data_IF_329505905950
#
_entry.id   IF_329505905950
#
_cell.length_a   1.000
_cell.length_b   1.000
_cell.length_c   1.000
_cell.angle_alpha   90.00
_cell.angle_beta   90.00
_cell.angle_gamma   90.00
#
_symmetry.space_group_name_H-M   'P 1'
#
loop_
_entity.id
_entity.type
_entity.pdbx_description
1 polymer ?
#
# COMPACT_ATOMS: atom_id res chain seq x y z
N UNK A 1 55.94 42.67 -29.87
CA UNK A 1 55.91 41.89 -28.83
C UNK A 1 54.70 41.77 -28.85
N UNK A 2 54.44 40.14 -29.30
CA UNK A 2 53.29 39.35 -29.37
C UNK A 2 53.06 38.22 -28.98
N UNK A 3 52.42 38.37 -27.49
CA UNK A 3 52.66 37.18 -26.64
C UNK A 3 51.57 37.66 -25.51
N UNK A 4 50.71 37.64 -25.29
CA UNK A 4 49.55 37.27 -24.08
C UNK A 4 48.20 37.14 -23.98
N UNK A 5 47.38 37.55 -25.18
CA UNK A 5 46.05 37.37 -25.13
C UNK A 5 45.31 36.32 -25.19
N UNK A 6 46.27 35.10 -26.03
CA UNK A 6 45.50 34.13 -26.40
C UNK A 6 45.33 32.89 -25.46
N UNK A 7 45.92 32.99 -24.15
CA UNK A 7 45.82 31.99 -23.22
C UNK A 7 44.18 32.41 -22.30
N UNK A 8 43.83 33.66 -22.76
CA UNK A 8 42.75 33.81 -21.72
C UNK A 8 41.67 33.46 -22.42
N UNK A 9 41.47 33.40 -23.64
CA UNK A 9 40.11 33.08 -24.26
C UNK A 9 40.40 31.36 -24.65
N UNK A 10 41.27 30.32 -24.40
CA UNK A 10 41.24 28.79 -23.96
C UNK A 10 41.20 28.78 -22.84
N UNK A 11 40.77 29.22 -22.10
CA UNK A 11 41.07 29.01 -20.43
C UNK A 11 39.46 28.92 -19.79
N UNK A 12 38.79 29.80 -20.35
CA UNK A 12 37.27 29.92 -20.57
C UNK A 12 36.48 29.19 -21.56
N UNK A 13 37.03 28.28 -22.33
CA UNK A 13 36.23 27.81 -23.24
C UNK A 13 36.66 26.12 -22.88
N UNK A 14 37.87 26.37 -22.19
CA UNK A 14 37.11 24.36 -21.30
C UNK A 14 36.57 24.47 -20.19
N UNK A 15 36.71 25.32 -19.10
CA UNK A 15 35.53 25.96 -18.18
C UNK A 15 34.18 25.48 -18.65
N UNK A 16 33.91 25.85 -19.66
CA UNK A 16 32.22 25.78 -20.21
C UNK A 16 32.22 24.32 -20.54
N UNK A 17 33.27 23.82 -21.26
CA UNK A 17 33.24 22.40 -21.31
C UNK A 17 33.04 21.96 -20.26
N UNK A 18 33.97 21.72 -19.51
CA UNK A 18 33.97 20.95 -18.02
C UNK A 18 32.11 21.02 -17.50
N UNK A 19 31.47 22.14 -17.25
CA UNK A 19 30.41 22.49 -17.01
C UNK A 19 29.19 21.88 -17.86
N UNK A 20 29.45 22.10 -18.76
CA UNK A 20 28.36 21.12 -19.69
C UNK A 20 28.32 19.69 -19.65
N UNK A 21 29.74 19.01 -19.74
CA UNK A 21 29.85 17.62 -19.34
C UNK A 21 29.16 17.45 -17.74
N UNK A 22 29.15 18.56 -17.01
CA UNK A 22 28.81 18.04 -15.66
C UNK A 22 27.22 17.98 -15.83
N UNK A 23 26.71 19.23 -16.49
CA UNK A 23 25.28 19.19 -15.99
C UNK A 23 24.63 17.78 -17.56
N UNK A 24 25.27 17.76 -18.04
CA UNK A 24 24.44 16.32 -18.65
C UNK A 24 25.25 15.02 -17.92
N UNK A 25 26.42 14.57 -17.32
CA UNK A 25 26.35 14.02 -16.51
C UNK A 25 25.51 13.86 -15.31
N UNK A 26 24.54 14.70 -14.65
CA UNK A 26 23.75 14.82 -13.47
C UNK A 26 22.26 14.72 -14.33
N UNK A 27 21.89 15.26 -15.26
CA UNK A 27 20.99 14.58 -15.95
C UNK A 27 20.41 12.96 -16.21
N UNK A 28 21.84 12.45 -16.59
CA UNK A 28 21.58 10.98 -16.29
C UNK A 28 21.36 10.65 -14.84
N UNK A 29 21.67 11.02 -13.97
CA UNK A 29 21.03 10.30 -12.75
C UNK A 29 20.34 10.54 -12.36
N UNK A 30 18.76 10.81 -13.11
CA UNK A 30 17.44 10.89 -12.47
C UNK A 30 16.98 9.18 -12.84
N UNK A 31 17.11 8.54 -11.92
CA UNK A 31 16.69 7.49 -11.55
C UNK A 31 15.41 7.33 -11.00
N UNK A 32 13.97 7.14 -11.72
CA UNK A 32 12.82 7.02 -11.59
C UNK A 32 12.81 6.17 -9.95
N UNK A 33 12.41 6.65 -9.27
CA UNK A 33 12.29 6.10 -7.75
C UNK A 33 10.69 5.90 -7.73
N UNK A 34 10.26 4.70 -7.87
CA UNK A 34 8.74 3.78 -7.60
C UNK A 34 8.60 4.13 -6.12
N UNK A 35 8.18 4.93 -5.41
CA UNK A 35 7.80 4.41 -4.19
C UNK A 35 6.45 3.67 -3.95
N UNK A 36 6.40 2.70 -4.23
CA UNK A 36 4.75 1.74 -3.91
C UNK A 36 4.85 2.17 -1.91
N UNK A 37 3.69 2.66 -1.66
CA UNK A 37 3.00 2.87 -0.58
C UNK A 37 3.63 1.01 0.03
N UNK A 38 4.01 1.08 1.76
CA UNK A 38 3.98 0.08 2.35
C UNK A 38 2.40 -0.55 3.01
N UNK A 39 1.61 0.59 3.07
CA UNK A 39 0.35 0.07 4.00
C UNK A 39 -0.64 1.18 3.41
N UNK A 40 -1.81 0.99 3.37
CA UNK A 40 -3.05 1.87 2.73
C UNK A 40 -3.94 2.07 4.43
N UNK A 41 -3.75 3.62 4.76
CA UNK A 41 -4.65 3.80 5.64
C UNK A 41 -6.51 3.87 5.06
N UNK A 42 -7.07 2.79 5.99
CA UNK A 42 -8.43 2.81 5.96
C UNK A 42 -9.38 3.66 7.12
N UNK A 43 -9.75 4.09 6.61
CA UNK A 43 -10.93 5.18 8.11
C UNK A 43 -12.32 4.55 7.61
N UNK A 44 -12.80 4.29 9.12
CA UNK A 44 -13.96 3.90 8.53
C UNK A 44 -14.64 4.51 10.40
N UNK A 45 -16.42 3.98 10.21
CA UNK A 45 -17.28 4.60 11.19
C UNK A 45 -18.72 3.38 10.81
N UNK A 46 -18.35 3.02 12.31
CA UNK A 46 -19.46 1.95 12.51
C UNK A 46 -20.68 2.12 13.20
N UNK A 47 -21.33 1.90 12.44
CA UNK A 47 -22.80 2.60 13.24
C UNK A 47 -23.83 0.64 13.64
N UNK A 48 -24.45 0.41 14.77
CA UNK A 48 -25.17 -0.58 15.41
C UNK A 48 -26.30 -0.49 14.58
N UNK A 49 -27.41 -1.86 14.07
CA UNK A 49 -28.78 -1.98 13.54
C UNK A 49 -29.75 -0.56 14.62
N UNK A 50 -29.59 0.33 15.43
CA UNK A 50 -29.79 0.88 16.18
C UNK A 50 -29.57 2.57 15.83
N UNK A 51 -28.65 2.58 14.99
CA UNK A 51 -28.17 4.16 14.36
C UNK A 51 -27.08 4.42 15.50
N UNK A 52 -26.99 3.63 16.54
CA UNK A 52 -25.73 4.43 17.50
C UNK A 52 -24.59 3.69 17.57
N UNK A 53 -23.67 4.50 17.40
CA UNK A 53 -21.99 4.25 17.22
C UNK A 53 -21.41 3.04 17.97
N UNK A 54 -20.79 2.00 17.18
CA UNK A 54 -20.19 0.89 18.05
C UNK A 54 -19.35 1.44 19.15
N UNK A 55 -19.31 1.49 20.50
CA UNK A 55 -18.81 1.86 21.05
C UNK A 55 -18.43 0.31 22.19
N UNK A 56 -16.96 -0.11 22.06
CA UNK A 56 -16.69 -1.49 22.73
C UNK A 56 -15.19 -1.16 22.91
N UNK A 57 -15.05 -2.42 24.52
CA UNK A 57 -13.60 -2.02 24.88
C UNK A 57 -12.39 -2.83 24.03
N UNK A 58 -13.43 -3.42 23.39
CA UNK A 58 -11.97 -4.59 22.26
C UNK A 58 -12.39 -5.14 21.35
N UNK A 59 -12.47 -4.55 19.98
CA UNK A 59 -13.18 -5.47 18.73
C UNK A 59 -11.88 -5.83 18.06
N UNK A 60 -12.33 -6.56 17.29
CA UNK A 60 -11.52 -7.26 16.42
C UNK A 60 -11.61 -7.33 15.03
N UNK A 61 -11.04 -6.32 13.80
CA UNK A 61 -10.94 -6.20 13.04
C UNK A 61 -10.30 -7.69 12.12
N UNK A 62 -10.63 -8.04 10.55
CA UNK A 62 -10.36 -8.68 9.78
C UNK A 62 -10.54 -8.02 8.67
N UNK A 63 -9.66 -8.18 8.06
CA UNK A 63 -9.34 -7.63 6.45
C UNK A 63 -9.44 -8.59 5.52
N UNK A 64 -9.76 -8.53 4.58
CA UNK A 64 -9.37 -9.33 3.64
C UNK A 64 -9.40 -8.70 2.04
N UNK A 65 -8.10 -9.21 1.83
CA UNK A 65 -8.81 -8.76 0.35
C UNK A 65 -8.90 -9.73 -0.63
N UNK A 66 -9.65 -9.50 -1.91
CA UNK A 66 -10.45 -10.60 -2.42
C UNK A 66 -9.86 -10.58 -4.20
N UNK A 67 -10.09 -11.29 -4.75
CA UNK A 67 -9.92 -11.03 -6.17
C UNK A 67 -10.85 -10.13 -6.87
N UNK A 68 -10.51 -9.56 -7.73
CA UNK A 68 -12.34 -8.81 -8.74
C UNK A 68 -13.56 -9.27 -8.81
N UNK A 69 -13.39 -10.68 -8.48
CA UNK A 69 -14.81 -11.45 -8.55
C UNK A 69 -15.51 -11.30 -7.59
N UNK A 70 -14.29 -11.93 -6.28
CA UNK A 70 -14.56 -11.51 -4.69
C UNK A 70 -14.65 -13.37 -4.59
N UNK A 71 -14.34 -14.40 -5.32
CA UNK A 71 -14.07 -15.81 -4.96
C UNK A 71 -12.86 -16.42 -4.36
N UNK A 72 -11.57 -15.37 -4.28
CA UNK A 72 -10.43 -15.89 -4.11
C UNK A 72 -9.82 -15.14 -3.02
N UNK A 73 -9.49 -15.57 -1.79
CA UNK A 73 -8.86 -14.29 -0.64
C UNK A 73 -7.63 -14.33 -1.10
N UNK A 74 -6.91 -13.25 -0.87
CA UNK A 74 -5.91 -13.32 -1.22
C UNK A 74 -4.77 -13.22 -0.13
N UNK A 75 -5.19 -12.42 0.90
CA UNK A 75 -4.46 -11.59 2.19
C UNK A 75 -5.57 -11.94 2.75
N UNK A 76 -5.24 -12.01 4.55
CA UNK A 76 -6.09 -11.91 5.77
C UNK A 76 -5.08 -11.58 6.14
N UNK A 77 -5.54 -10.19 7.11
CA UNK A 77 -4.86 -9.24 8.22
C UNK A 77 -5.74 -9.25 9.37
N UNK A 78 -5.41 -9.76 10.61
CA UNK A 78 -6.63 -8.86 11.76
C UNK A 78 -5.68 -8.04 12.71
N UNK A 79 -6.60 -7.29 13.16
CA UNK A 79 -6.27 -6.20 14.24
C UNK A 79 -6.88 -6.69 15.05
N UNK A 80 -6.35 -7.02 16.59
CA UNK A 80 -6.83 -7.76 17.71
C UNK A 80 -6.43 -6.81 18.79
N UNK A 81 -8.17 -6.24 19.33
CA UNK A 81 -7.88 -5.52 20.92
C UNK A 81 -8.29 -4.27 20.41
N UNK A 82 -8.71 -3.70 19.13
CA UNK A 82 -8.97 -2.40 19.19
C UNK A 82 -10.26 -1.94 20.29
N UNK A 83 -9.75 -0.79 20.81
CA UNK A 83 -10.83 -0.21 21.63
C UNK A 83 -11.35 0.82 20.73
N UNK A 84 -12.75 0.93 20.90
CA UNK A 84 -13.93 1.68 20.11
C UNK A 84 -14.72 2.81 21.14
N UNK A 85 -14.31 2.44 22.49
CA UNK A 85 -14.85 3.04 23.43
C UNK A 85 -14.43 4.62 23.07
N UNK A 86 -15.50 5.41 23.03
CA UNK A 86 -15.34 7.27 23.17
C UNK A 86 -14.79 7.43 21.77
N UNK A 87 -15.40 6.50 20.61
CA UNK A 87 -14.81 6.97 19.43
C UNK A 87 -16.16 7.45 18.61
N UNK A 88 -16.90 7.29 18.64
CA UNK A 88 -18.12 7.95 18.16
C UNK A 88 -18.33 6.80 17.15
N UNK A 89 -17.82 5.24 17.24
CA UNK A 89 -17.60 4.24 16.19
C UNK A 89 -16.59 4.49 15.23
N UNK A 90 -15.83 5.53 14.95
CA UNK A 90 -14.59 6.02 14.22
C UNK A 90 -13.37 5.36 14.57
N UNK A 91 -12.76 4.60 13.29
CA UNK A 91 -11.45 3.64 13.52
C UNK A 91 -10.80 4.39 12.40
N UNK A 92 -9.62 4.11 12.19
CA UNK A 92 -7.87 4.21 11.12
C UNK A 92 -7.23 2.78 11.73
N UNK A 93 -7.16 2.11 10.37
CA UNK A 93 -6.61 0.98 10.38
C UNK A 93 -5.20 1.05 9.25
N UNK A 94 -4.41 0.71 9.48
CA UNK A 94 -3.55 0.61 8.68
C UNK A 94 -3.24 -0.58 7.84
N UNK A 95 -3.47 -0.40 6.28
CA UNK A 95 -3.50 -2.12 6.02
C UNK A 95 -2.20 -2.39 5.57
N UNK A 96 -2.05 -4.06 5.90
CA UNK A 96 -0.97 -4.51 5.79
C UNK A 96 0.28 -3.91 6.86
N UNK A 97 -0.10 -3.84 8.44
CA UNK A 97 0.57 -3.67 9.28
C UNK A 97 -0.32 -4.88 10.43
N UNK A 98 -1.22 -5.31 9.79
CA UNK A 98 -2.13 -5.72 10.72
C UNK A 98 -1.55 -7.06 11.19
N UNK A 99 -2.02 -8.24 11.82
CA UNK A 99 -1.27 -9.37 11.77
C UNK A 99 -1.63 -10.97 10.71
N UNK A 100 -0.92 -10.89 9.75
CA UNK A 100 -1.05 -11.48 8.84
C UNK A 100 -1.29 -12.84 9.05
N UNK A 101 -2.82 -13.45 8.99
CA UNK A 101 -3.35 -14.28 8.77
C UNK A 101 -3.28 -15.60 7.95
N UNK A 102 -3.45 -14.76 6.38
CA UNK A 102 -3.44 -15.39 5.38
C UNK A 102 -2.44 -14.68 4.34
N UNK A 103 -1.69 -15.33 3.59
CA UNK A 103 -1.19 -14.98 1.94
C UNK A 103 -0.59 -15.95 1.66
N UNK A 104 -0.20 -15.80 -0.02
CA UNK A 104 0.65 -16.23 -0.75
C UNK A 104 1.80 -16.15 -0.44
N UNK A 105 2.72 -17.73 -0.74
CA UNK A 105 4.02 -18.15 -0.13
C UNK A 105 5.20 -16.80 -0.16
N UNK A 106 5.76 -15.92 0.36
CA UNK A 106 6.57 -14.82 -0.11
C UNK A 106 5.98 -13.57 -0.40
N UNK A 107 4.76 -13.36 -0.68
CA UNK A 107 4.07 -12.16 -0.72
C UNK A 107 3.26 -11.50 0.39
N UNK A 108 3.58 -10.00 0.43
CA UNK A 108 3.41 -8.83 1.40
C UNK A 108 1.85 -8.84 0.60
N UNK A 109 1.40 -7.57 1.76
CA UNK A 109 0.08 -6.70 1.57
C UNK A 109 -0.01 -6.23 0.00
N UNK A 110 1.14 -5.36 0.02
CA UNK A 110 1.35 -4.51 -1.47
C UNK A 110 1.29 -5.80 -2.41
N UNK A 111 2.05 -6.24 -2.54
CA UNK A 111 2.44 -7.47 -3.64
C UNK A 111 0.30 -7.99 -4.03
N UNK A 112 -0.45 -8.23 -3.32
CA UNK A 112 -1.36 -8.44 -4.21
C UNK A 112 -2.31 -7.81 -4.64
N UNK A 113 -1.88 -6.45 -4.63
CA UNK A 113 -2.28 -5.39 -5.52
C UNK A 113 -1.59 -5.49 -6.93
N UNK A 114 -0.35 -5.89 -7.05
CA UNK A 114 0.41 -6.26 -8.31
C UNK A 114 -0.31 -7.16 -9.42
N UNK A 115 -0.48 -6.31 -10.07
CA UNK A 115 -1.06 -7.19 -11.61
C UNK A 115 -0.32 -8.27 -12.34
N UNK A 116 1.18 -7.76 -12.29
CA UNK A 116 2.12 -8.28 -13.00
C UNK A 116 2.52 -10.20 -12.52
N UNK A 117 2.11 -10.20 -10.78
CA UNK A 117 2.37 -11.22 -10.21
C UNK A 117 2.00 -12.37 -10.94
N UNK A 118 2.53 -13.13 -11.69
CA UNK A 118 2.27 -14.10 -12.04
C UNK A 118 0.95 -15.45 -11.52
N UNK A 119 0.85 -15.18 -10.72
CA UNK A 119 -0.67 -16.44 -9.77
C UNK A 119 -0.07 -16.03 -8.20
N UNK A 120 -1.48 -15.92 -7.70
CA UNK A 120 -1.44 -16.20 -6.15
C UNK A 120 -2.19 -17.62 -6.02
N UNK A 121 -1.57 -18.22 -4.88
CA UNK A 121 -2.59 -19.56 -3.94
C UNK A 121 -3.94 -18.57 -3.47
N UNK A 122 -5.22 -19.45 -3.68
CA UNK A 122 -6.30 -18.83 -2.97
C UNK A 122 -6.10 -19.28 -1.13
N UNK A 123 -6.53 -18.42 -0.68
CA UNK A 123 -6.83 -19.67 0.82
C UNK A 123 -7.59 -20.85 1.18
N UNK A 124 -8.86 -20.76 0.23
CA UNK A 124 -10.23 -21.77 -0.09
C UNK A 124 -9.63 -22.57 -0.85
N UNK A 125 -7.81 -22.69 -1.75
CA UNK A 125 -7.29 -23.45 -2.58
C UNK A 125 -7.69 -23.13 -3.71
N UNK A 126 -7.11 -23.80 -4.89
CA UNK A 126 -6.93 -23.07 -5.95
C UNK A 126 -6.02 -22.07 -6.14
N UNK A 127 -6.05 -21.09 -7.79
CA UNK A 127 -4.94 -19.70 -8.10
C UNK A 127 -6.03 -19.03 -8.89
N UNK A 128 -5.44 -17.68 -8.38
CA UNK A 128 -5.59 -16.24 -9.19
C UNK A 128 -4.72 -16.24 -10.06
N UNK A 129 -5.06 -15.81 -11.07
CA UNK A 129 -4.21 -15.16 -12.61
C UNK A 129 -4.46 -13.81 -12.39
N UNK A 130 -3.85 -12.60 -12.04
CA UNK A 130 -4.17 -11.00 -12.23
C UNK A 130 -4.05 -10.92 -13.78
N UNK A 131 -4.57 -10.25 -14.05
CA UNK A 131 -5.25 -9.47 -15.48
C UNK A 131 -4.52 -8.33 -15.59
N UNK A 132 -4.47 -7.72 -16.32
CA UNK A 132 -3.08 -6.36 -16.39
C UNK A 132 -4.13 -5.16 -15.50
N UNK A 133 -5.86 -5.09 -15.64
CA UNK A 133 -6.20 -4.44 -15.40
C UNK A 133 -7.49 -4.51 -14.12
N UNK A 134 -7.06 -6.37 -13.30
CA UNK A 134 -7.91 -6.27 -12.15
C UNK A 134 -7.52 -5.31 -10.98
N UNK A 135 -8.67 -5.21 -10.51
CA UNK A 135 -8.71 -4.82 -9.19
C UNK A 135 -9.04 -5.23 -8.05
N UNK A 136 -8.84 -5.21 -6.81
CA UNK A 136 -9.04 -5.61 -5.78
C UNK A 136 -9.71 -5.21 -5.07
N UNK A 137 -11.16 -6.20 -3.98
CA UNK A 137 -11.99 -5.88 -3.17
C UNK A 137 -11.39 -6.12 -1.85
N UNK A 138 -11.57 -5.13 -0.90
CA UNK A 138 -10.81 -5.20 0.38
C UNK A 138 -12.43 -5.51 1.18
N UNK A 139 -12.92 -6.31 1.99
CA UNK A 139 -13.51 -6.37 2.75
C UNK A 139 -13.08 -6.38 4.40
N UNK A 140 -13.72 -5.60 4.77
CA UNK A 140 -13.71 -5.31 6.44
C UNK A 140 -14.87 -5.93 7.41
N UNK A 141 -14.02 -6.87 8.11
CA UNK A 141 -15.18 -7.45 8.78
C UNK A 141 -14.41 -7.15 10.19
N UNK A 142 -15.36 -7.50 11.12
CA UNK A 142 -15.20 -7.04 12.71
C UNK A 142 -16.65 -7.84 13.62
N UNK A 143 -15.36 -7.92 14.88
CA UNK A 143 -16.23 -9.26 16.28
C UNK A 143 -16.38 -8.07 17.27
N UNK A 144 -17.30 -7.56 17.73
CA UNK A 144 -17.04 -6.75 19.31
C UNK A 144 -17.27 -7.50 20.53
N UNK A 145 -17.05 -9.08 20.61
CA UNK A 145 -17.29 -9.92 21.29
C UNK A 145 -18.38 -10.06 21.61
N UNK A 146 -19.49 -9.95 21.17
CA UNK A 146 -20.64 -10.27 21.20
C UNK A 146 -21.47 -11.49 20.64
N UNK A 147 -22.41 -11.81 20.75
CA UNK A 147 -22.87 -13.23 20.70
C UNK A 147 -23.46 -13.08 18.70
N UNK A 148 -23.49 -12.05 18.31
CA UNK A 148 -23.98 -11.69 17.02
C UNK A 148 -22.85 -11.93 15.68
N UNK A 149 -21.53 -12.70 16.53
CA UNK A 149 -20.46 -12.86 15.81
C UNK A 149 -19.73 -12.31 14.81
N UNK A 150 -18.96 -12.63 13.76
CA UNK A 150 -18.35 -11.97 12.70
C UNK A 150 -19.24 -11.10 11.84
N UNK A 151 -19.51 -9.73 11.81
CA UNK A 151 -20.08 -8.73 11.15
C UNK A 151 -19.51 -8.07 9.93
N UNK A 152 -20.32 -7.80 8.89
CA UNK A 152 -19.21 -6.92 7.76
C UNK A 152 -19.63 -5.58 8.24
N UNK A 153 -18.62 -4.78 7.77
CA UNK A 153 -18.57 -3.32 7.83
C UNK A 153 -19.53 -2.57 6.66
N UNK A 154 -20.28 -1.89 6.82
CA UNK A 154 -20.43 -1.38 5.15
C UNK A 154 -20.39 0.36 5.14
#
# INVERSE_FOLDING_TARGET
>A
MKLRFQKVQSFNRSIAYKLILSFVFIQFFSMTAFAVPKYITLQTRIYKPDASPLEAPSVVFQITTLDSVGTCALYVENYNAISMTSTGGSTVLNLGLGVQIYTSVGANYTDVFNNQTASFACQGGGTYTPAVNDRRKIVLQFNDGTAAGWQTAQ
#
